data_IF_487369361909
#
_entry.id   IF_487369361909
#
_cell.length_a   1.000
_cell.length_b   1.000
_cell.length_c   1.000
_cell.angle_alpha   90.00
_cell.angle_beta   90.00
_cell.angle_gamma   90.00
#
_symmetry.space_group_name_H-M   'P 1'
#
loop_
_entity.id
_entity.type
_entity.pdbx_description
1 polymer ?
#
# COMPACT_ATOMS: atom_id res chain seq x y z
N UNK A 1 -14.39 -7.48 27.84
CA UNK A 1 -13.61 -6.94 27.58
C UNK A 1 -13.04 -7.97 26.32
N UNK A 2 -12.67 -7.85 25.22
CA UNK A 2 -11.44 -8.42 24.25
C UNK A 2 -10.07 -7.94 23.99
N UNK A 3 -9.71 -7.69 25.28
CA UNK A 3 -7.90 -7.28 25.53
C UNK A 3 -7.63 -7.22 27.01
N UNK A 4 -6.74 -7.72 27.25
CA UNK A 4 -6.18 -7.58 28.60
C UNK A 4 -6.07 -9.02 29.09
N UNK A 5 -5.92 -9.51 30.74
CA UNK A 5 -5.95 -11.11 31.16
C UNK A 5 -7.46 -11.82 30.25
N UNK A 6 -7.20 -13.37 30.48
CA UNK A 6 -8.29 -14.56 30.58
C UNK A 6 -9.31 -13.62 29.90
N UNK A 7 -9.52 -13.14 28.38
CA UNK A 7 -10.45 -12.99 27.48
C UNK A 7 -11.38 -13.89 27.65
N UNK A 8 -12.90 -13.30 27.56
CA UNK A 8 -13.79 -14.39 27.79
C UNK A 8 -13.85 -16.34 28.47
N UNK A 9 -12.70 -15.93 30.02
CA UNK A 9 -12.43 -17.31 30.48
C UNK A 9 -11.09 -17.91 29.45
N UNK A 10 -11.33 -17.89 28.75
CA UNK A 10 -10.39 -18.78 27.56
C UNK A 10 -8.84 -18.79 28.08
N UNK A 11 -8.31 -18.57 29.07
CA UNK A 11 -6.82 -18.23 29.33
C UNK A 11 -6.21 -17.39 28.71
N UNK A 12 -6.72 -16.60 27.56
CA UNK A 12 -5.37 -16.11 26.60
C UNK A 12 -5.47 -14.47 27.15
N UNK A 13 -4.63 -13.83 26.98
CA UNK A 13 -3.92 -13.11 26.96
C UNK A 13 -3.24 -12.17 25.77
N UNK A 14 -4.29 -10.94 25.60
CA UNK A 14 -4.04 -9.81 24.87
C UNK A 14 -3.28 -8.45 24.96
N UNK A 15 -3.11 -7.93 24.90
CA UNK A 15 -2.94 -6.65 24.69
C UNK A 15 -2.17 -5.66 24.07
N UNK A 16 -2.89 -4.34 23.41
CA UNK A 16 -2.44 -3.46 22.16
C UNK A 16 -1.89 -2.40 22.56
N UNK A 17 -0.31 -1.92 21.73
CA UNK A 17 0.34 -1.28 21.99
C UNK A 17 0.48 -0.41 20.84
N UNK A 18 0.25 0.78 21.02
CA UNK A 18 0.09 1.81 19.86
C UNK A 18 1.76 2.63 20.48
N UNK A 19 2.61 2.21 18.97
CA UNK A 19 4.20 2.99 18.82
C UNK A 19 3.95 4.26 17.59
N UNK A 20 4.54 5.41 18.46
CA UNK A 20 4.05 6.24 17.31
C UNK A 20 5.58 6.52 16.65
N UNK A 21 6.16 6.28 15.69
CA UNK A 21 7.37 7.04 14.95
C UNK A 21 7.16 8.75 14.58
N UNK A 22 8.42 8.95 14.11
CA UNK A 22 8.21 10.40 13.83
C UNK A 22 8.18 10.54 11.70
N UNK A 23 7.54 9.43 11.37
CA UNK A 23 7.05 9.65 10.22
C UNK A 23 8.59 8.92 8.91
N UNK A 24 9.67 8.69 9.09
CA UNK A 24 10.72 8.41 8.14
C UNK A 24 10.33 7.23 7.84
N UNK A 25 10.13 7.41 6.06
CA UNK A 25 10.05 6.64 5.40
C UNK A 25 10.56 5.42 5.31
N UNK A 26 11.75 5.17 5.64
CA UNK A 26 12.90 4.15 6.04
C UNK A 26 12.16 3.11 6.74
N UNK A 27 11.48 3.75 7.65
CA UNK A 27 10.54 2.86 9.19
C UNK A 27 9.25 2.37 8.54
N UNK A 28 9.01 2.09 7.06
CA UNK A 28 8.25 1.54 6.38
C UNK A 28 8.92 0.04 6.24
N UNK A 29 10.36 -0.23 6.16
CA UNK A 29 10.69 -1.51 5.67
C UNK A 29 10.51 -1.95 7.41
N UNK A 30 10.13 -3.86 7.33
CA UNK A 30 9.79 -4.58 8.51
C UNK A 30 11.18 -4.52 9.82
N UNK A 31 12.13 -4.70 8.83
CA UNK A 31 13.25 -4.57 10.06
C UNK A 31 13.60 -3.23 10.75
N UNK A 32 13.78 -1.98 10.00
CA UNK A 32 13.96 -1.01 10.43
C UNK A 32 12.55 -0.34 11.13
N UNK A 33 11.10 -0.68 11.00
CA UNK A 33 9.99 -0.23 11.73
C UNK A 33 10.55 -1.07 12.95
N UNK A 34 10.66 -2.28 13.43
CA UNK A 34 11.25 -3.12 14.18
C UNK A 34 12.15 -2.50 15.58
N UNK A 35 13.57 -1.86 14.61
CA UNK A 35 14.48 -0.97 15.36
C UNK A 35 13.70 0.04 15.81
N UNK A 36 13.21 0.93 15.05
CA UNK A 36 12.71 2.09 15.38
C UNK A 36 11.20 1.99 16.99
N UNK A 37 10.68 0.70 17.06
CA UNK A 37 9.98 0.53 18.04
C UNK A 37 10.22 0.32 19.28
N UNK A 38 12.00 -0.71 19.42
CA UNK A 38 12.80 -0.70 20.35
C UNK A 38 13.71 0.59 20.71
N UNK A 39 13.52 1.92 20.20
CA UNK A 39 13.57 3.09 20.26
C UNK A 39 15.21 3.11 20.39
N UNK A 40 15.46 2.38 19.18
CA UNK A 40 16.60 2.83 18.02
C UNK A 40 16.32 3.61 16.62
N UNK A 41 17.79 4.13 16.27
CA UNK A 41 17.29 4.25 15.20
C UNK A 41 16.78 3.67 13.86
N UNK A 42 15.59 3.74 13.29
CA UNK A 42 15.32 3.23 12.25
C UNK A 42 15.81 3.03 11.15
N UNK A 43 16.92 1.94 11.27
CA UNK A 43 17.59 1.20 10.39
C UNK A 43 17.61 -0.36 10.00
N UNK A 44 17.44 -0.80 8.75
CA UNK A 44 17.26 -2.03 8.07
C UNK A 44 18.25 -2.97 8.47
N UNK A 45 18.01 -3.83 8.95
CA UNK A 45 18.69 -5.39 9.76
C UNK A 45 18.96 -6.02 8.33
N UNK A 46 20.44 -6.86 8.28
CA UNK A 46 20.64 -7.15 7.86
C UNK A 46 20.17 -8.96 7.88
N UNK A 47 19.40 -9.76 6.69
CA UNK A 47 18.36 -10.88 6.73
C UNK A 47 19.06 -12.27 6.09
N UNK A 48 19.63 -12.75 6.70
CA UNK A 48 19.28 -13.55 7.79
C UNK A 48 19.83 -12.97 9.36
N UNK A 49 19.26 -13.24 10.16
CA UNK A 49 18.24 -13.80 10.51
C UNK A 49 16.58 -13.24 10.31
N UNK A 50 15.53 -13.85 10.05
CA UNK A 50 14.11 -13.43 9.85
C UNK A 50 14.05 -12.90 11.18
N UNK A 51 12.30 -11.96 11.16
CA UNK A 51 11.34 -11.51 11.57
C UNK A 51 10.85 -12.28 12.45
N UNK A 52 10.56 -13.28 12.38
CA UNK A 52 9.90 -14.32 12.55
C UNK A 52 10.77 -15.35 13.69
N UNK A 53 12.04 -15.38 13.34
CA UNK A 53 13.36 -16.01 14.10
C UNK A 53 13.84 -15.13 15.31
N UNK A 54 13.81 -13.98 14.90
CA UNK A 54 14.50 -12.95 15.82
C UNK A 54 14.09 -11.19 15.51
N UNK A 55 12.97 -11.05 15.82
CA UNK A 55 11.89 -9.79 15.58
C UNK A 55 12.49 -8.80 16.65
N UNK A 56 11.20 -8.05 16.85
CA UNK A 56 10.91 -7.25 18.47
C UNK A 56 11.46 -7.66 19.20
N UNK A 57 12.35 -7.19 20.12
CA UNK A 57 13.24 -7.01 20.86
C UNK A 57 13.91 -8.26 21.08
N UNK A 58 14.49 -9.14 20.06
CA UNK A 58 14.85 -10.61 19.71
C UNK A 58 14.41 -11.45 20.38
N UNK A 59 12.76 -11.56 19.50
CA UNK A 59 11.83 -12.38 20.46
C UNK A 59 11.47 -12.85 18.72
N UNK A 60 10.85 -13.98 18.51
CA UNK A 60 10.15 -14.42 17.26
C UNK A 60 8.91 -13.50 17.09
N UNK A 61 8.68 -12.89 16.08
CA UNK A 61 7.59 -11.71 15.63
C UNK A 61 7.15 -11.92 14.66
N UNK A 62 5.59 -11.43 14.38
CA UNK A 62 4.95 -11.83 13.06
C UNK A 62 4.64 -10.27 12.65
N UNK A 63 5.04 -9.88 11.63
CA UNK A 63 4.51 -8.42 11.52
C UNK A 63 3.59 -8.91 9.61
N UNK A 64 2.51 -8.12 9.47
CA UNK A 64 2.07 -8.06 8.70
C UNK A 64 1.18 -6.26 8.67
N UNK A 65 0.89 -6.16 7.02
CA UNK A 65 0.20 -5.16 6.85
C UNK A 65 -1.05 -4.44 7.52
N UNK A 66 -1.49 -3.38 7.73
CA UNK A 66 -2.55 -3.15 9.07
C UNK A 66 -3.69 -3.89 8.54
N UNK A 67 -3.97 -3.51 6.70
CA UNK A 67 -4.87 -3.88 5.73
C UNK A 67 -5.08 -5.37 5.62
N UNK A 68 -4.27 -6.27 6.03
CA UNK A 68 -3.74 -7.83 6.03
C UNK A 68 -4.35 -8.02 7.16
N UNK A 69 -4.42 -7.51 8.47
CA UNK A 69 -5.00 -8.16 9.51
C UNK A 69 -6.43 -7.35 9.93
N UNK A 70 -6.73 -6.54 9.15
CA UNK A 70 -8.43 -5.96 9.02
C UNK A 70 -9.04 -7.13 8.03
N UNK A 71 -8.34 -7.49 7.13
CA UNK A 71 -8.77 -8.75 6.72
C UNK A 71 -9.45 -9.88 7.13
N UNK A 72 -8.75 -10.31 8.31
CA UNK A 72 -8.61 -11.44 8.64
C UNK A 72 -9.83 -11.69 9.80
N UNK A 73 -10.32 -10.80 10.47
CA UNK A 73 -11.65 -10.70 10.85
C UNK A 73 -13.26 -11.09 10.39
N UNK A 74 -13.36 -10.67 8.86
CA UNK A 74 -14.57 -10.83 8.36
C UNK A 74 -14.07 -12.11 7.35
N UNK A 75 -12.46 -12.37 6.95
CA UNK A 75 -12.60 -13.71 6.60
C UNK A 75 -13.19 -14.82 7.70
N UNK A 76 -12.65 -14.83 8.53
CA UNK A 76 -13.65 -15.90 9.84
C UNK A 76 -14.79 -15.67 9.72
N UNK A 77 -15.25 -14.69 10.33
CA UNK A 77 -16.76 -14.41 9.81
C UNK A 77 -17.14 -15.13 9.21
N UNK A 78 -17.12 -14.55 7.87
CA UNK A 78 -18.01 -14.51 6.29
C UNK A 78 -17.44 -15.99 5.58
N UNK A 79 -16.33 -16.68 6.09
CA UNK A 79 -15.59 -17.92 4.99
C UNK A 79 -14.72 -17.04 4.09
N UNK A 80 -13.84 -18.25 3.45
CA UNK A 80 -12.74 -17.78 3.02
C UNK A 80 -13.84 -18.05 1.36
N UNK A 81 -14.59 -18.42 0.71
CA UNK A 81 -15.80 -18.23 -0.25
C UNK A 81 -15.71 -17.21 -0.40
N UNK A 82 -16.72 -16.53 0.89
CA UNK A 82 -16.86 -14.76 0.54
C UNK A 82 -15.93 -13.96 0.06
N UNK A 83 -14.67 -13.80 0.59
CA UNK A 83 -13.39 -13.20 0.21
C UNK A 83 -12.99 -13.70 -0.75
N UNK A 84 -13.41 -14.86 -1.75
CA UNK A 84 -13.11 -15.26 -2.90
C UNK A 84 -13.66 -14.76 -3.83
N UNK A 85 -14.73 -14.17 -3.29
CA UNK A 85 -16.02 -13.78 -4.17
C UNK A 85 -15.70 -12.32 -4.98
N UNK A 86 -14.23 -11.46 -4.44
CA UNK A 86 -14.45 -10.12 -4.78
C UNK A 86 -12.39 -10.58 -5.78
N UNK A 87 -12.65 -9.65 -6.66
CA UNK A 87 -11.45 -9.37 -7.35
C UNK A 87 -11.27 -10.91 -8.41
N UNK A 88 -10.43 -11.00 -9.10
CA UNK A 88 -9.80 -11.69 -10.14
C UNK A 88 -9.39 -13.15 -8.98
N UNK A 89 -9.68 -14.48 -10.20
CA UNK A 89 -9.49 -15.91 -9.61
C UNK A 89 -7.63 -15.73 -8.61
N UNK A 90 -7.04 -15.04 -9.04
CA UNK A 90 -5.41 -14.89 -8.77
C UNK A 90 -5.14 -13.29 -7.77
N UNK A 91 -6.13 -13.15 -7.56
CA UNK A 91 -6.18 -11.51 -7.04
C UNK A 91 -7.32 -11.33 -5.78
N UNK A 92 -8.04 -12.10 -5.27
CA UNK A 92 -8.55 -12.04 -4.20
C UNK A 92 -8.95 -10.84 -3.53
N UNK A 93 -9.90 -10.75 -2.84
CA UNK A 93 -10.53 -9.50 -2.35
C UNK A 93 -10.44 -8.35 -2.14
N UNK A 94 -10.18 -7.27 -1.80
CA UNK A 94 -10.31 -5.36 -1.68
C UNK A 94 -8.80 -4.55 -1.64
N UNK A 95 -8.88 -3.91 -2.55
CA UNK A 95 -7.51 -2.97 -1.90
C UNK A 95 -7.92 -1.60 -1.26
N UNK A 96 -7.04 -1.09 -0.26
CA UNK A 96 -7.66 0.44 -0.30
C UNK A 96 -6.71 1.30 -1.03
N UNK A 97 -7.10 2.34 -2.21
CA UNK A 97 -6.17 3.24 -2.61
C UNK A 97 -6.52 4.58 -1.86
N UNK A 98 -5.24 5.59 -2.25
CA UNK A 98 -5.37 6.63 -1.81
C UNK A 98 -5.37 7.30 -2.67
N UNK A 99 -6.27 8.17 -3.48
CA UNK A 99 -6.83 9.02 -5.02
C UNK A 99 -6.58 10.43 -4.14
N UNK A 100 -5.45 10.98 -5.08
CA UNK A 100 -4.97 12.11 -5.13
C UNK A 100 -4.08 12.93 -6.20
N UNK A 101 -3.98 13.60 -6.65
CA UNK A 101 -3.46 14.51 -7.70
C UNK A 101 -4.44 15.56 -8.43
N UNK A 102 -4.48 15.12 -9.27
CA UNK A 102 -5.15 15.92 -10.64
C UNK A 102 -6.65 15.58 -10.46
N UNK A 103 -7.46 14.88 -9.84
CA UNK A 103 -8.99 14.07 -9.43
C UNK A 103 -9.80 15.13 -9.29
N UNK A 104 -10.90 15.16 -9.59
CA UNK A 104 -11.85 16.02 -8.53
C UNK A 104 -12.10 15.30 -7.68
N UNK A 105 -12.48 13.89 -7.12
CA UNK A 105 -12.63 13.78 -5.46
C UNK A 105 -11.46 13.06 -5.06
N UNK A 106 -10.99 13.50 -4.35
CA UNK A 106 -9.49 13.01 -3.16
C UNK A 106 -10.29 12.03 -2.46
N UNK A 107 -9.44 11.38 -1.55
CA UNK A 107 -9.42 10.51 -0.76
C UNK A 107 -9.23 9.15 -0.92
N UNK A 108 -9.18 8.44 0.34
CA UNK A 108 -9.56 7.12 0.24
C UNK A 108 -10.56 6.26 -0.12
N UNK A 109 -10.41 5.64 -1.17
CA UNK A 109 -11.41 4.60 -2.12
C UNK A 109 -10.65 3.11 -1.28
N UNK A 110 -11.78 2.29 -0.89
CA UNK A 110 -11.35 0.93 -1.16
C UNK A 110 -12.60 -0.04 -2.52
N UNK A 111 -12.04 -0.70 -3.23
CA UNK A 111 -12.65 -1.32 -4.07
C UNK A 111 -11.91 -2.83 -4.33
N UNK A 112 -12.67 -3.80 -5.44
CA UNK A 112 -12.28 -5.13 -5.42
C UNK A 112 -10.64 -5.05 -6.15
N UNK A 113 -9.98 -6.16 -6.36
CA UNK A 113 -8.87 -6.58 -6.79
C UNK A 113 -9.82 -6.55 -8.20
N UNK A 114 -8.90 -6.03 -9.27
CA UNK A 114 -9.27 -5.83 -10.61
C UNK A 114 -10.20 -4.90 -11.33
N UNK A 115 -10.60 -3.94 -10.35
CA UNK A 115 -11.13 -2.62 -10.66
C UNK A 115 -10.04 -1.65 -11.26
N UNK A 116 -10.66 -1.39 -12.57
CA UNK A 116 -9.98 -0.38 -13.90
C UNK A 116 -9.45 1.12 -13.16
N UNK A 117 -8.46 0.88 -13.41
CA UNK A 117 -8.15 2.53 -13.59
C UNK A 117 -9.04 3.67 -14.00
N UNK A 118 -9.86 3.08 -15.13
CA UNK A 118 -11.04 4.14 -15.66
C UNK A 118 -12.19 4.12 -14.86
N UNK A 119 -12.41 3.02 -13.85
CA UNK A 119 -13.72 3.17 -12.78
C UNK A 119 -12.98 3.92 -11.78
N UNK A 120 -11.83 3.89 -11.10
CA UNK A 120 -11.34 4.68 -10.06
C UNK A 120 -10.63 5.68 -10.21
N UNK A 121 -10.31 6.33 -11.67
CA UNK A 121 -10.30 7.78 -11.80
C UNK A 121 -11.58 8.37 -12.12
N UNK A 122 -12.20 8.02 -13.23
CA UNK A 122 -13.43 8.88 -13.60
C UNK A 122 -14.67 8.61 -13.41
N UNK A 123 -15.57 7.17 -12.94
CA UNK A 123 -16.44 6.90 -11.82
C UNK A 123 -16.52 7.27 -10.73
N UNK A 124 -15.42 6.97 -9.88
CA UNK A 124 -15.29 6.84 -8.34
C UNK A 124 -14.88 8.77 -8.09
N UNK A 125 -13.82 9.14 -8.81
CA UNK A 125 -12.65 10.29 -8.78
C UNK A 125 -13.71 10.89 -9.58
N UNK A 126 -14.46 11.40 -10.38
CA UNK A 126 -15.40 12.39 -10.64
C UNK A 126 -14.53 12.70 -12.16
N UNK A 127 -13.86 12.04 -12.38
CA UNK A 127 -12.53 12.81 -13.64
C UNK A 127 -11.58 13.19 -13.37
N UNK A 128 -10.50 13.75 -14.06
CA UNK A 128 -9.54 14.82 -13.96
C UNK A 128 -9.88 16.29 -13.92
N UNK A 129 -9.15 17.14 -13.02
CA UNK A 129 -9.50 18.44 -12.60
C UNK A 129 -8.10 19.14 -13.70
N UNK A 130 -8.91 20.17 -14.09
CA UNK A 130 -7.91 21.38 -14.76
C UNK A 130 -7.11 20.54 -15.73
N UNK A 131 -7.41 19.70 -16.78
CA UNK A 131 -7.02 19.67 -17.99
C UNK A 131 -7.37 17.75 -18.52
N UNK A 132 -6.87 17.22 -19.75
CA UNK A 132 -6.89 16.25 -19.97
C UNK A 132 -5.93 15.09 -18.62
N UNK A 133 -6.57 13.88 -18.58
CA UNK A 133 -5.50 12.81 -18.59
C UNK A 133 -4.34 12.24 -18.56
N UNK A 134 -3.47 12.22 -18.36
CA UNK A 134 -2.40 12.57 -18.58
C UNK A 134 -1.38 11.05 -18.38
N UNK A 135 -1.07 10.45 -16.98
CA UNK A 135 -1.09 9.67 -16.44
C UNK A 135 -1.41 9.32 -14.77
N UNK A 136 -0.77 8.25 -14.49
CA UNK A 136 -1.13 7.83 -12.84
C UNK A 136 0.02 7.41 -12.62
N UNK A 137 0.62 7.79 -10.77
CA UNK A 137 1.76 7.47 -10.39
C UNK A 137 1.11 6.53 -9.40
N UNK A 138 1.60 5.53 -9.44
CA UNK A 138 1.07 3.94 -8.43
C UNK A 138 1.91 3.51 -7.67
N UNK A 139 2.12 3.06 -6.45
CA UNK A 139 3.21 2.23 -6.13
C UNK A 139 4.05 3.34 -4.99
N UNK A 140 3.51 4.44 -4.38
CA UNK A 140 4.55 5.01 -3.87
C UNK A 140 5.66 5.85 -4.71
N UNK A 141 6.43 6.28 -4.07
CA UNK A 141 8.18 7.29 -5.32
C UNK A 141 8.62 5.92 -5.40
N UNK A 142 8.53 4.96 -5.31
CA UNK A 142 9.71 4.05 -5.85
C UNK A 142 8.69 2.93 -6.95
N UNK A 143 7.40 3.11 -7.04
CA UNK A 143 6.24 2.59 -8.10
C UNK A 143 6.55 3.16 -9.64
N UNK A 144 5.92 2.68 -10.31
CA UNK A 144 5.77 3.09 -11.92
C UNK A 144 4.36 4.68 -12.11
N UNK A 145 4.79 4.76 -13.54
CA UNK A 145 3.56 5.79 -13.84
C UNK A 145 2.91 5.18 -14.86
N UNK A 146 1.62 5.25 -15.37
CA UNK A 146 1.12 4.73 -15.88
C UNK A 146 0.55 5.64 -16.99
N UNK A 147 0.65 5.76 -17.92
CA UNK A 147 0.24 7.06 -19.08
C UNK A 147 -0.43 6.30 -20.12
N UNK A 148 -1.34 7.40 -20.87
CA UNK A 148 -1.84 7.23 -22.08
C UNK A 148 -1.02 7.53 -23.26
N UNK A 149 -0.77 6.69 -23.78
CA UNK A 149 -0.01 7.05 -25.45
C UNK A 149 -0.45 6.59 -26.44
N UNK A 150 -0.04 7.01 -28.12
CA UNK A 150 -0.50 6.24 -28.91
C UNK A 150 -0.32 5.00 -29.48
N UNK A 151 0.15 4.07 -28.65
CA UNK A 151 0.35 2.72 -28.56
C UNK A 151 0.04 2.08 -27.51
N UNK A 152 -0.23 2.38 -26.46
CA UNK A 152 -0.51 2.34 -25.05
C UNK A 152 -1.83 3.15 -24.22
N UNK A 153 -3.20 2.37 -23.98
CA UNK A 153 -3.88 3.13 -23.34
C UNK A 153 -4.26 1.76 -21.82
N UNK A 154 -3.94 2.27 -20.48
CA UNK A 154 -3.50 1.52 -19.17
C UNK A 154 -4.39 2.24 -18.33
N UNK A 155 -5.88 2.67 -19.26
CA UNK A 155 -7.14 3.09 -18.27
C UNK A 155 -8.10 1.88 -17.90
N UNK A 156 -8.12 1.04 -18.78
CA UNK A 156 -9.11 -0.15 -18.91
C UNK A 156 -7.83 -1.16 -18.43
N UNK A 157 -6.96 -1.23 -17.78
CA UNK A 157 -5.90 -1.96 -17.29
C UNK A 157 -6.53 -2.16 -15.63
N UNK A 158 -6.56 -3.47 -15.42
CA UNK A 158 -7.00 -4.06 -13.96
C UNK A 158 -5.89 -3.64 -12.70
N UNK A 159 -6.82 -2.92 -12.00
CA UNK A 159 -5.77 -2.74 -10.67
C UNK A 159 -5.61 -4.33 -9.89
N UNK A 160 -4.71 -5.00 -10.09
CA UNK A 160 -4.55 -6.17 -9.55
C UNK A 160 -2.70 -6.35 -9.70
N UNK A 161 -2.08 -7.61 -8.89
CA UNK A 161 -0.50 -7.76 -8.75
C UNK A 161 -0.15 -7.83 -9.88
N UNK A 162 -0.96 -8.94 -11.00
CA UNK A 162 -0.43 -9.45 -12.14
C UNK A 162 -0.26 -8.26 -12.96
N UNK A 163 -1.37 -7.76 -13.74
CA UNK A 163 -1.68 -7.01 -14.71
C UNK A 163 -0.42 -5.87 -14.43
N UNK A 164 -0.71 -4.86 -13.24
CA UNK A 164 0.77 -4.17 -12.85
C UNK A 164 2.08 -4.40 -13.35
N UNK A 165 2.59 -5.61 -12.53
CA UNK A 165 4.06 -6.10 -12.58
C UNK A 165 4.26 -6.39 -14.17
N UNK A 166 3.29 -6.68 -14.96
CA UNK A 166 3.42 -6.65 -16.61
C UNK A 166 4.45 -5.50 -17.16
N UNK A 167 3.34 -4.41 -16.73
CA UNK A 167 3.96 -2.61 -17.34
C UNK A 167 4.90 -2.41 -15.96
N UNK A 168 5.67 -3.35 -15.58
CA UNK A 168 6.74 -2.55 -14.29
C UNK A 168 6.25 -1.87 -13.46
N UNK A 169 5.07 -1.76 -12.80
CA UNK A 169 4.33 -0.75 -11.87
C UNK A 169 4.01 -2.10 -10.63
N UNK A 170 3.85 -1.69 -9.76
CA UNK A 170 3.06 -2.51 -8.96
C UNK A 170 2.11 -1.26 -7.88
N UNK A 171 0.77 -1.94 -6.98
CA UNK A 171 0.29 -1.36 -6.58
C UNK A 171 0.93 -1.20 -5.07
N UNK A 172 1.73 -1.07 -4.23
CA UNK A 172 2.62 -0.77 -3.59
C UNK A 172 1.42 -0.53 -2.11
N UNK A 173 1.71 0.44 -1.48
CA UNK A 173 0.32 0.51 -0.19
C UNK A 173 -1.00 1.41 -0.81
N UNK A 174 -1.09 1.39 -2.13
CA UNK A 174 -2.14 2.20 -2.68
C UNK A 174 -1.81 3.44 -3.40
N UNK A 175 -1.15 4.12 -3.38
CA UNK A 175 -0.90 5.55 -3.28
C UNK A 175 -1.13 5.61 -4.42
N UNK A 176 -2.38 6.82 -5.54
CA UNK A 176 -2.14 7.25 -6.56
C UNK A 176 -2.39 8.47 -6.96
N UNK A 177 -1.77 8.49 -7.78
CA UNK A 177 -1.81 9.70 -8.08
C UNK A 177 -1.85 10.47 -9.37
N UNK A 178 -3.29 11.03 -9.87
CA UNK A 178 -3.49 11.56 -11.01
C UNK A 178 -2.88 12.70 -11.47
N UNK A 179 -2.39 12.49 -12.61
CA UNK A 179 -1.66 13.37 -12.99
C UNK A 179 -2.64 14.29 -14.75
N UNK A 180 -2.43 15.08 -15.00
CA UNK A 180 -2.86 16.15 -16.11
C UNK A 180 -2.04 16.10 -17.56
N UNK A 181 -2.68 16.87 -18.54
CA UNK A 181 -1.60 17.20 -19.18
C UNK A 181 -0.59 18.15 -18.87
N UNK A 182 -0.68 18.86 -17.97
CA UNK A 182 -0.18 20.10 -18.10
C UNK A 182 1.11 19.76 -16.78
N UNK A 183 1.17 18.49 -16.28
CA UNK A 183 2.09 17.90 -15.48
C UNK A 183 3.38 17.64 -16.18
N UNK A 184 4.41 17.91 -15.82
CA UNK A 184 5.70 18.10 -16.05
C UNK A 184 6.55 16.69 -16.17
N UNK A 185 6.47 15.36 -16.49
CA UNK A 185 6.69 14.46 -16.36
C UNK A 185 8.44 14.18 -15.84
N UNK A 186 8.89 14.66 -16.04
CA UNK A 186 10.58 14.92 -15.62
C UNK A 186 10.84 15.82 -14.17
N UNK A 187 9.85 16.84 -14.12
CA UNK A 187 9.86 17.13 -12.48
C UNK A 187 9.15 15.97 -12.21
N UNK A 188 8.32 15.24 -12.22
CA UNK A 188 7.49 14.13 -11.46
C UNK A 188 8.38 13.63 -11.27
N UNK A 189 9.54 13.02 -12.11
CA UNK A 189 10.48 11.77 -11.80
C UNK A 189 11.68 12.52 -10.95
N UNK A 190 11.97 13.64 -11.32
CA UNK A 190 12.78 14.49 -10.35
C UNK A 190 12.26 14.91 -8.77
N UNK A 191 11.26 14.97 -9.01
CA UNK A 191 10.63 14.93 -7.80
C UNK A 191 10.51 13.76 -6.37
N UNK A 192 10.10 12.60 -7.47
CA UNK A 192 10.51 10.77 -6.39
C UNK A 192 11.94 10.72 -6.11
N UNK A 193 12.73 10.99 -7.45
CA UNK A 193 14.12 10.69 -7.35
C UNK A 193 15.02 11.45 -5.99
N UNK A 194 14.27 13.15 -5.88
CA UNK A 194 15.13 14.16 -4.42
C UNK A 194 14.45 13.44 -3.46
N UNK A 195 13.01 12.83 -3.06
CA UNK A 195 12.74 11.82 -1.71
C UNK A 195 13.14 10.98 -1.91
N UNK A 196 13.53 9.92 -2.71
CA UNK A 196 14.08 8.68 -2.43
C UNK A 196 15.75 9.02 -1.88
N UNK A 197 16.54 9.89 -2.36
CA UNK A 197 17.62 10.45 -2.16
C UNK A 197 17.41 11.06 -0.86
N UNK A 198 16.62 11.73 -0.50
CA UNK A 198 16.12 12.22 1.14
C UNK A 198 16.12 11.14 2.22
N UNK A 199 15.23 10.48 1.73
CA UNK A 199 14.66 9.03 2.75
C UNK A 199 15.48 7.73 3.09
N UNK A 200 16.64 8.03 2.41
CA UNK A 200 17.37 6.32 2.04
C UNK A 200 18.54 6.62 3.38
N UNK A 201 18.29 5.09 3.59
CA UNK A 201 19.20 5.34 4.72
C UNK A 201 20.71 4.74 4.38
N UNK A 202 21.27 4.81 3.35
CA UNK A 202 22.38 4.34 2.22
C UNK A 202 22.55 3.50 2.48
N UNK A 203 22.28 2.30 2.25
CA UNK A 203 22.36 0.92 2.47
C UNK A 203 21.91 0.20 1.67
#
# INVERSE_FOLDING_TARGET
GLLGKDILGSGFDCDLHISQGAGAFVCGEGSALTTSIEGNRGMPRVKPPRTVEHGLFNKPTVLNNVETFCNVPPIILNGAKWYQGFGPANNHGTKAFALTGNVKNTGLIEVPMGTTLREVIFDIGGGVKGGDFKAVQIGGPSGGCLCISATEDHLDMNLDFDSLKKVGAMIGSGGLVVMNDKSCMVEVARFFMNFTQNESCGK
#
